data_IF_889943955296
#
_entry.id   IF_889943955296
#
_cell.length_a   1.000
_cell.length_b   1.000
_cell.length_c   1.000
_cell.angle_alpha   90.00
_cell.angle_beta   90.00
_cell.angle_gamma   90.00
#
_symmetry.space_group_name_H-M   'P 1'
#
loop_
_entity.id
_entity.type
_entity.pdbx_description
1 polymer ?
#
# COMPACT_ATOMS: atom_id res chain seq x y z
N UNK A 1 -7.72 -3.93 -13.13
CA UNK A 1 -6.36 -2.56 -11.88
C UNK A 1 -5.86 -3.27 -11.18
N UNK A 2 -4.55 -3.51 -10.56
CA UNK A 2 -3.56 -4.11 -9.65
C UNK A 2 -3.25 -3.12 -8.57
N UNK A 3 -3.62 -3.63 -7.22
CA UNK A 3 -3.58 -3.02 -6.00
C UNK A 3 -2.35 -3.33 -5.39
N UNK A 4 -1.80 -2.72 -4.49
CA UNK A 4 -0.82 -3.02 -3.30
C UNK A 4 -1.29 -2.76 -1.71
N UNK A 5 -1.52 -3.51 -1.48
CA UNK A 5 -2.21 -3.80 -0.30
C UNK A 5 -0.89 -3.64 1.19
N UNK A 6 -0.17 -2.60 1.64
CA UNK A 6 0.77 -3.01 2.71
C UNK A 6 -0.28 -2.94 3.82
N UNK A 7 -0.26 -3.91 5.02
CA UNK A 7 -0.56 -3.64 6.44
C UNK A 7 -0.07 -4.55 7.17
N UNK A 8 -0.03 -5.07 8.54
CA UNK A 8 1.65 -5.30 9.10
C UNK A 8 0.24 -6.42 9.65
N UNK A 9 -1.13 -6.27 10.09
CA UNK A 9 -2.31 -7.28 10.60
C UNK A 9 -2.45 -7.97 9.27
N UNK A 10 -1.85 -9.23 9.57
CA UNK A 10 -2.43 -9.60 8.50
C UNK A 10 -4.09 -10.52 8.17
N UNK A 11 -4.42 -10.45 9.54
CA UNK A 11 -5.80 -10.66 9.34
C UNK A 11 -6.91 -9.28 8.74
N UNK A 12 -6.42 -8.49 9.61
CA UNK A 12 -6.96 -7.38 8.47
C UNK A 12 -6.38 -7.03 7.04
N UNK A 13 -5.58 -7.67 6.79
CA UNK A 13 -4.93 -7.44 5.66
C UNK A 13 -5.82 -8.52 4.76
N UNK A 14 -6.01 -10.04 4.68
CA UNK A 14 -7.03 -10.54 4.26
C UNK A 14 -8.34 -10.22 4.38
N UNK A 15 -9.12 -9.25 5.64
CA UNK A 15 -10.13 -9.11 5.16
C UNK A 15 -10.38 -7.84 4.16
N UNK A 16 -9.25 -7.28 3.74
CA UNK A 16 -9.00 -6.28 2.77
C UNK A 16 -9.27 -6.79 1.45
N UNK A 17 -8.32 -7.48 1.61
CA UNK A 17 -8.06 -7.99 0.13
C UNK A 17 -9.07 -8.80 -0.40
N UNK A 18 -9.70 -9.62 0.42
CA UNK A 18 -11.01 -10.55 0.13
C UNK A 18 -11.83 -8.94 -0.69
N UNK A 19 -12.63 -7.96 0.34
CA UNK A 19 -12.94 -7.42 -0.14
C UNK A 19 -12.63 -6.57 -1.55
N UNK A 20 -11.52 -6.03 -1.96
CA UNK A 20 -11.09 -5.64 -2.96
C UNK A 20 -10.98 -6.67 -3.80
N UNK A 21 -10.73 -8.22 -4.27
CA UNK A 21 -10.67 -9.38 -4.84
C UNK A 21 -12.61 -9.16 -5.41
N UNK A 22 -13.17 -9.41 -4.22
CA UNK A 22 -14.98 -9.19 -4.94
C UNK A 22 -15.12 -8.04 -5.61
N UNK A 23 -14.62 -6.91 -5.65
CA UNK A 23 -14.73 -5.67 -6.59
C UNK A 23 -13.81 -5.71 -7.78
N UNK A 24 -13.26 -6.85 -8.26
CA UNK A 24 -12.73 -7.41 -9.37
C UNK A 24 -10.94 -6.98 -9.31
N UNK A 25 -10.43 -6.65 -7.89
CA UNK A 25 -9.17 -5.92 -8.14
C UNK A 25 -8.28 -7.10 -7.82
N UNK A 26 -7.08 -7.54 -8.64
CA UNK A 26 -6.00 -7.51 -8.05
C UNK A 26 -4.55 -7.04 -7.05
N UNK A 27 -4.90 -8.09 -5.86
CA UNK A 27 -4.58 -7.16 -4.99
C UNK A 27 -3.42 -8.26 -4.54
N UNK A 28 -2.25 -7.35 -4.30
CA UNK A 28 -0.96 -8.04 -3.90
C UNK A 28 -0.79 -7.63 -2.14
N UNK A 29 -0.39 -8.38 -1.50
CA UNK A 29 -0.20 -7.88 -0.27
C UNK A 29 1.64 -7.96 0.36
N UNK A 30 1.82 -6.98 0.99
CA UNK A 30 3.38 -7.34 2.10
C UNK A 30 2.84 -6.81 3.13
N UNK A 31 3.05 -6.86 4.25
CA UNK A 31 3.04 -6.34 5.87
C UNK A 31 4.22 -5.88 6.01
N UNK A 32 5.46 -4.97 5.80
CA UNK A 32 5.95 -4.03 6.11
C UNK A 32 6.29 -3.00 5.14
N UNK A 33 7.01 -1.98 5.32
CA UNK A 33 7.68 -0.69 4.49
C UNK A 33 8.90 -1.43 4.17
N UNK A 34 9.90 -2.41 4.23
CA UNK A 34 10.73 -3.12 3.09
C UNK A 34 10.14 -3.78 2.06
N UNK A 35 9.13 -4.74 2.72
CA UNK A 35 8.47 -5.12 1.40
C UNK A 35 7.67 -4.79 0.62
N UNK A 36 7.10 -3.46 0.91
CA UNK A 36 6.20 -2.50 0.36
C UNK A 36 7.60 -1.81 -0.90
N UNK A 37 8.84 -1.39 -0.19
CA UNK A 37 9.94 -0.73 -1.20
C UNK A 37 10.40 -1.78 -2.35
N UNK A 38 10.54 -2.89 -2.01
CA UNK A 38 10.83 -4.12 -2.62
C UNK A 38 9.77 -4.65 -3.99
N UNK A 39 8.50 -4.76 -3.46
CA UNK A 39 7.68 -4.95 -4.42
C UNK A 39 7.52 -3.70 -5.31
N UNK A 40 7.95 -2.21 -5.02
CA UNK A 40 7.41 -1.23 -5.77
C UNK A 40 8.57 -1.03 -6.61
N UNK A 41 9.53 -1.39 -6.01
CA UNK A 41 11.02 -1.14 -6.81
C UNK A 41 11.39 -2.21 -7.81
N UNK A 42 11.19 -3.41 -7.52
CA UNK A 42 11.64 -4.80 -8.44
C UNK A 42 10.01 -5.21 -8.97
N UNK A 43 9.24 -4.65 -8.44
CA UNK A 43 8.07 -5.38 -9.15
C UNK A 43 7.69 -5.89 -10.83
N UNK A 44 7.78 -6.69 -11.57
CA UNK A 44 7.85 -7.18 -12.48
C UNK A 44 6.46 -6.44 -13.14
N UNK A 45 5.63 -5.96 -11.84
CA UNK A 45 3.81 -5.76 -12.00
C UNK A 45 4.19 -4.42 -12.14
N UNK A 46 3.16 -3.28 -12.96
CA UNK A 46 2.74 -1.95 -12.34
C UNK A 46 1.60 -1.91 -11.30
N UNK A 47 1.60 -1.36 -10.58
CA UNK A 47 0.90 -0.93 -9.23
C UNK A 47 -0.44 0.55 -9.95
N UNK A 48 -1.27 0.24 -9.87
CA UNK A 48 -2.86 1.21 -10.02
C UNK A 48 -2.74 2.01 -9.09
N UNK A 49 -2.65 1.27 -7.94
CA UNK A 49 -2.83 2.37 -6.36
C UNK A 49 -2.05 1.61 -5.65
N UNK A 50 -1.65 2.18 -4.35
CA UNK A 50 -0.94 1.36 -3.40
C UNK A 50 -1.51 1.85 -2.22
N UNK A 51 -2.25 0.83 -1.09
CA UNK A 51 -2.92 1.02 -0.26
C UNK A 51 -1.65 1.12 1.32
N UNK A 52 -1.61 1.81 1.84
CA UNK A 52 -0.07 2.19 2.84
C UNK A 52 -0.88 2.15 3.75
N UNK A 53 -0.41 1.60 5.00
CA UNK A 53 -0.73 1.80 6.10
C UNK A 53 0.27 3.00 6.82
N UNK A 54 0.11 3.77 7.46
CA UNK A 54 0.78 4.83 8.02
C UNK A 54 1.68 4.15 9.25
N UNK A 55 1.22 3.09 10.18
CA UNK A 55 2.10 2.72 10.94
C UNK A 55 2.49 1.28 11.11
N UNK A 56 3.81 1.34 10.12
CA UNK A 56 4.39 0.14 9.46
C UNK A 56 5.30 -0.40 10.20
N UNK A 57 5.57 -1.48 11.18
CA UNK A 57 7.07 -2.22 11.12
C UNK A 57 8.44 -1.74 10.50
N UNK A 58 9.51 -1.45 10.56
CA UNK A 58 10.36 -1.47 10.54
C UNK A 58 10.61 -0.46 9.69
N UNK A 59 9.99 -0.13 8.68
CA UNK A 59 10.07 1.38 7.65
C UNK A 59 8.60 2.02 8.09
N UNK A 60 8.15 2.89 8.27
CA UNK A 60 6.75 3.41 8.41
C UNK A 60 6.63 4.27 6.75
N UNK A 61 4.86 4.38 6.59
CA UNK A 61 4.18 4.36 5.82
C UNK A 61 4.53 5.70 4.59
N UNK A 62 5.00 6.69 5.88
CA UNK A 62 5.67 8.39 4.61
C UNK A 62 6.80 7.78 4.30
N UNK A 63 7.74 7.16 4.82
CA UNK A 63 9.23 6.80 4.39
C UNK A 63 8.57 6.11 3.42
N UNK A 64 8.38 5.03 3.11
CA UNK A 64 7.94 4.24 1.80
C UNK A 64 7.14 5.11 0.74
N UNK A 65 6.64 5.99 0.99
CA UNK A 65 5.86 7.08 0.11
C UNK A 65 6.80 7.89 -0.27
N UNK A 66 7.75 8.71 0.43
CA UNK A 66 8.96 9.16 0.47
C UNK A 66 10.44 9.01 -0.59
N UNK A 67 10.22 7.87 -0.37
CA UNK A 67 11.44 7.07 -1.08
C UNK A 67 10.70 6.66 -2.45
N UNK A 68 9.48 6.05 -2.61
CA UNK A 68 8.74 5.91 -3.92
C UNK A 68 8.92 7.29 -4.69
N UNK A 69 8.63 8.44 -3.78
CA UNK A 69 9.25 9.73 -4.93
C UNK A 69 10.07 10.10 -5.18
N UNK A 70 11.16 9.99 -4.36
CA UNK A 70 12.63 10.33 -4.84
C UNK A 70 12.83 9.83 -5.65
N UNK A 71 12.58 8.08 -5.91
CA UNK A 71 12.83 6.88 -7.29
C UNK A 71 12.17 7.74 -8.24
N UNK A 72 10.98 8.41 -8.35
CA UNK A 72 10.46 8.75 -9.35
C UNK A 72 8.98 8.08 -9.86
N UNK A 73 8.73 7.50 -8.64
CA UNK A 73 7.32 6.09 -9.14
C UNK A 73 6.81 7.47 -8.73
N UNK A 74 5.62 7.59 -9.35
CA UNK A 74 4.08 8.69 -9.32
C UNK A 74 3.01 7.83 -8.98
N UNK A 75 2.63 6.47 -8.36
CA UNK A 75 1.92 5.74 -8.43
C UNK A 75 1.12 6.08 -7.01
N UNK A 76 -0.38 6.64 -7.24
CA UNK A 76 -1.45 6.94 -6.22
C UNK A 76 -1.00 5.92 -5.22
N UNK A 77 -1.56 6.85 -3.89
CA UNK A 77 -1.22 6.01 -2.74
C UNK A 77 -2.12 6.77 -1.47
N UNK A 78 -3.05 5.86 -1.42
CA UNK A 78 -3.58 5.50 -0.27
C UNK A 78 -3.30 5.95 1.21
N UNK A 79 -3.31 6.46 2.09
CA UNK A 79 -2.93 6.30 3.34
C UNK A 79 -3.58 5.86 4.24
N UNK A 80 -3.82 4.59 5.01
CA UNK A 80 -4.92 4.14 6.29
C UNK A 80 -4.15 4.98 7.29
N UNK A 81 -4.49 5.26 8.18
CA UNK A 81 -4.58 5.46 9.86
C UNK A 81 -4.96 4.92 10.83
N UNK A 82 -4.28 3.89 11.08
CA UNK A 82 -5.60 3.53 12.39
C UNK A 82 -6.45 1.98 12.07
N UNK A 83 -6.53 1.27 12.84
CA UNK A 83 -7.60 0.29 12.86
C UNK A 83 -8.69 0.31 11.58
N UNK A 84 -8.02 0.10 10.31
CA UNK A 84 -8.85 -0.12 9.56
C UNK A 84 -9.86 0.80 9.05
N UNK A 85 -9.45 1.96 9.26
CA UNK A 85 -10.20 3.34 9.06
C UNK A 85 -9.35 3.88 7.74
N UNK A 86 -10.13 3.72 6.76
CA UNK A 86 -9.78 4.74 5.79
C UNK A 86 -9.91 5.76 5.88
N UNK A 87 -8.74 7.09 6.25
CA UNK A 87 -9.06 7.92 5.83
C UNK A 87 -8.97 8.90 4.73
N UNK A 88 -10.13 9.49 4.36
CA UNK A 88 -10.70 10.02 3.06
C UNK A 88 -9.62 10.98 2.71
N UNK A 89 -8.85 11.34 3.54
CA UNK A 89 -7.52 11.76 3.06
C UNK A 89 -7.07 10.59 1.95
N UNK A 90 -6.41 11.19 0.78
CA UNK A 90 -5.95 10.71 -0.11
C UNK A 90 -4.17 11.51 -0.10
N UNK A 91 -3.25 10.97 0.85
CA UNK A 91 -1.69 11.52 0.49
C UNK A 91 -1.03 11.03 -0.53
N UNK A 92 -0.68 11.81 -1.55
CA UNK A 92 0.36 11.47 -2.56
C UNK A 92 -0.31 10.84 -3.99
N UNK A 93 -1.76 11.81 -3.48
CA UNK A 93 -2.22 11.83 -4.99
C UNK A 93 -1.83 12.77 -5.99
N UNK A 94 -1.77 13.99 -5.29
CA UNK A 94 -1.33 14.96 -6.33
C UNK A 94 0.17 15.64 -6.85
#
# INVERSE_FOLDING_TARGET
MRLLLVEDDINLSATIAEQLQKQGYITDCCYDGEMALNYVLNSEYSYDIILLDRMLPVIDGLTVLKAMRQKQIHTPVLIMTGLGELDDKIAGLD
#
